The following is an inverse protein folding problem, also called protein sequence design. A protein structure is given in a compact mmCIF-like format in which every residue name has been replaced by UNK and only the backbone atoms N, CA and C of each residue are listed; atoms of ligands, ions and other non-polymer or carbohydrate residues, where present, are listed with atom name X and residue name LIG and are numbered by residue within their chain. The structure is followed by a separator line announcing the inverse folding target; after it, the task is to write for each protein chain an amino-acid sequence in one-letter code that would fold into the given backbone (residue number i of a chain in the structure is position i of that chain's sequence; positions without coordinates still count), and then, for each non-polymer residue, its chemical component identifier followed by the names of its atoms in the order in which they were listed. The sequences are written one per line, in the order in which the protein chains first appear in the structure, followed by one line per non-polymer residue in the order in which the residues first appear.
data_IF_174465524166
#
_entry.id   IF_174465524166
#
_cell.length_a   1.000
_cell.length_b   1.000
_cell.length_c   1.000
_cell.angle_alpha   90.00
_cell.angle_beta   90.00
_cell.angle_gamma   90.00
#
_symmetry.space_group_name_H-M   'P 1'
#
loop_
_entity.id
_entity.type
_entity.pdbx_description
1 polymer ?
#
# COMPACT_ATOMS: atom_id res chain seq x y z
N UNK A 1 -0.08 -21.46 -5.97
CA UNK A 1 -1.46 -20.45 -5.81
C UNK A 1 -0.98 -19.36 -6.37
N UNK A 2 -0.91 -18.69 -7.31
CA UNK A 2 -0.45 -17.50 -8.24
C UNK A 2 -0.89 -16.13 -7.55
N UNK A 3 -1.84 -15.72 -6.37
CA UNK A 3 -2.35 -14.95 -5.95
C UNK A 3 -1.94 -14.24 -5.31
N UNK A 4 -0.53 -15.07 -4.53
CA UNK A 4 0.17 -14.31 -3.58
C UNK A 4 1.76 -13.17 -4.21
N UNK A 5 1.33 -13.23 -5.57
CA UNK A 5 2.71 -12.35 -5.82
C UNK A 5 3.08 -10.84 -5.71
N UNK A 6 1.52 -9.64 -4.58
CA UNK A 6 2.14 -8.44 -3.69
C UNK A 6 1.23 -8.51 -2.32
N UNK A 7 1.55 -9.65 -1.84
CA UNK A 7 0.34 -9.39 -0.75
C UNK A 7 0.59 -7.63 0.16
N UNK A 8 1.65 -6.98 0.15
CA UNK A 8 1.26 -6.08 0.19
C UNK A 8 0.52 -4.83 -0.22
N UNK A 9 -0.06 -4.69 -1.49
CA UNK A 9 -1.21 -4.13 -2.28
C UNK A 9 -2.36 -4.90 -1.16
N UNK A 10 -2.49 -6.12 -0.94
CA UNK A 10 -3.98 -6.77 -0.44
C UNK A 10 -3.77 -6.32 0.75
N UNK A 11 -2.86 -5.95 1.65
CA UNK A 11 -2.58 -5.41 3.23
C UNK A 11 -3.33 -3.57 3.05
N UNK A 12 -2.70 -3.04 2.28
CA UNK A 12 -2.90 -1.54 1.74
C UNK A 12 -4.24 -1.77 1.50
N UNK A 13 -5.32 -2.79 0.57
CA UNK A 13 -6.53 -2.23 0.40
C UNK A 13 -7.74 -2.64 1.94
N UNK A 14 -7.07 -3.36 2.22
CA UNK A 14 -7.69 -4.19 4.09
C UNK A 14 -7.60 -3.16 4.68
N UNK A 15 -6.23 -1.98 4.79
CA UNK A 15 -6.17 -0.97 5.79
C UNK A 15 -7.08 -0.12 5.53
N UNK A 16 -7.10 0.32 4.24
CA UNK A 16 -8.14 1.37 3.57
C UNK A 16 -9.53 0.67 4.12
N UNK A 17 -10.24 -0.28 3.59
CA UNK A 17 -11.51 -0.91 4.70
C UNK A 17 -11.29 -0.42 5.47
N UNK A 18 -10.76 -1.02 6.55
CA UNK A 18 -10.52 -0.88 7.48
C UNK A 18 -10.98 0.40 8.31
N UNK A 19 -9.91 1.02 7.65
CA UNK A 19 -10.19 2.89 8.30
C UNK A 19 -11.76 3.20 7.84
N UNK A 20 -11.84 3.17 6.69
CA UNK A 20 -13.59 3.72 5.84
C UNK A 20 -14.46 2.88 7.37
N UNK A 21 -14.68 1.73 7.69
CA UNK A 21 -15.70 1.21 8.53
C UNK A 21 -15.22 1.52 9.73
N UNK A 22 -14.28 2.24 10.20
CA UNK A 22 -14.16 2.42 11.53
C UNK A 22 -14.18 4.26 11.57
N UNK A 23 -14.43 4.84 10.38
CA UNK A 23 -14.86 6.31 10.35
C UNK A 23 -16.54 5.98 10.20
N UNK A 24 -17.29 4.87 9.80
CA UNK A 24 -18.63 4.52 9.29
C UNK A 24 -19.34 4.58 10.70
N UNK A 25 -18.50 3.76 12.01
CA UNK A 25 -18.64 3.25 13.26
C UNK A 25 -19.02 4.96 13.56
N UNK A 26 -17.73 5.52 13.59
CA UNK A 26 -17.38 6.48 14.37
C UNK A 26 -18.47 7.56 14.23
N UNK A 27 -18.87 7.67 12.68
CA UNK A 27 -20.45 8.67 12.59
C UNK A 27 -21.40 7.94 13.02
N UNK A 28 -21.74 7.05 13.17
CA UNK A 28 -22.85 6.79 13.98
C UNK A 28 -22.84 6.65 15.34
N UNK A 29 -21.89 6.90 16.19
CA UNK A 29 -21.80 7.27 17.39
C UNK A 29 -21.21 6.13 18.50
N UNK A 30 -20.84 5.16 17.25
CA UNK A 30 -20.03 4.00 18.29
C UNK A 30 -18.63 4.03 18.68
N UNK A 31 -18.09 3.82 20.03
CA UNK A 31 -17.07 4.66 20.72
C UNK A 31 -15.93 3.65 19.89
N UNK A 32 -16.25 2.24 19.47
CA UNK A 32 -15.25 1.24 18.99
C UNK A 32 -14.79 1.89 17.61
N UNK A 33 -15.64 3.21 17.07
CA UNK A 33 -15.27 3.25 15.64
C UNK A 33 -13.24 3.96 15.67
N UNK A 34 -13.42 4.50 17.34
CA UNK A 34 -11.64 5.06 17.17
C UNK A 34 -10.82 3.47 17.20
N UNK A 35 -10.94 2.56 17.84
CA UNK A 35 -9.50 1.40 17.57
C UNK A 35 -9.97 0.94 16.26
N UNK A 36 -11.28 0.75 16.04
CA UNK A 36 -11.14 0.10 14.50
C UNK A 36 -10.28 1.23 13.31
N UNK A 37 -10.41 2.59 13.99
CA UNK A 37 -9.62 3.41 12.78
C UNK A 37 -8.10 3.27 13.00
N UNK A 38 -7.80 3.50 14.28
CA UNK A 38 -6.45 3.16 14.89
C UNK A 38 -5.63 1.99 14.05
N UNK A 39 -6.66 0.50 14.60
CA UNK A 39 -5.88 -0.76 13.84
C UNK A 39 -5.98 -0.63 12.62
N UNK A 40 -6.76 0.02 11.75
CA UNK A 40 -6.83 0.55 10.25
C UNK A 40 -4.96 1.17 9.91
N UNK A 41 -5.27 2.31 10.57
CA UNK A 41 -4.05 3.04 10.82
C UNK A 41 -2.55 2.18 10.97
N UNK A 42 -2.81 2.03 11.79
CA UNK A 42 -1.49 0.58 12.03
C UNK A 42 -1.04 -0.01 11.06
N UNK A 43 -1.86 -1.01 10.21
CA UNK A 43 -1.68 -2.05 9.11
C UNK A 43 -1.27 -0.97 7.43
N UNK A 44 -2.03 0.57 7.45
CA UNK A 44 -1.94 0.87 6.67
C UNK A 44 -0.45 1.79 6.92
N UNK A 45 -0.03 1.73 8.06
CA UNK A 45 1.73 2.15 8.58
C UNK A 45 2.81 1.17 8.30
N UNK A 46 2.40 0.00 8.18
CA UNK A 46 2.87 -0.99 8.22
C UNK A 46 2.97 -0.97 6.27
N UNK A 47 1.73 -1.22 6.13
CA UNK A 47 2.14 -1.08 3.99
C UNK A 47 2.86 -0.20 3.98
N UNK A 48 2.88 0.91 4.23
CA UNK A 48 3.65 2.13 3.82
C UNK A 48 5.20 1.98 3.74
N UNK A 49 5.31 1.27 5.12
CA UNK A 49 6.86 0.94 5.24
C UNK A 49 7.43 0.11 4.52
N UNK A 50 6.32 -0.74 4.38
CA UNK A 50 6.87 -2.29 3.21
C UNK A 50 7.16 -1.67 1.70
N UNK A 51 6.10 -0.71 1.67
CA UNK A 51 5.68 0.43 0.02
C UNK A 51 7.41 1.06 -0.41
N UNK A 52 7.74 1.39 0.74
CA UNK A 52 9.70 1.98 0.67
C UNK A 52 10.38 1.19 0.64
N UNK A 53 10.29 -0.05 0.96
CA UNK A 53 11.61 -1.20 1.27
C UNK A 53 11.24 -1.27 -0.66
N UNK A 54 10.25 -2.01 -0.93
CA UNK A 54 9.79 -2.20 -2.61
C UNK A 54 10.67 -1.17 -3.19
N UNK A 55 10.46 -0.30 -3.37
CA UNK A 55 10.64 1.44 -4.11
C UNK A 55 12.44 1.44 -3.87
N UNK A 56 12.63 1.12 -2.92
CA UNK A 56 14.26 1.94 -2.54
C UNK A 56 15.15 0.29 -2.77
N UNK A 57 14.69 -1.24 -2.34
CA UNK A 57 15.09 -2.38 -2.97
C UNK A 57 15.83 -2.61 -3.97
N UNK A 58 16.72 -3.33 -4.15
CA UNK A 58 17.33 -3.89 -5.22
C UNK A 58 16.41 -4.76 -5.85
N UNK A 59 15.22 -5.44 -5.39
CA UNK A 59 14.59 -6.61 -6.01
C UNK A 59 13.91 -5.88 -7.32
N UNK A 60 14.16 -5.11 -7.68
CA UNK A 60 13.83 -4.42 -9.41
C UNK A 60 14.65 -3.84 -9.72
N UNK A 61 15.56 -4.31 -10.37
CA UNK A 61 16.72 -4.10 -11.16
C UNK A 61 16.27 -3.46 -12.34
N UNK A 62 14.83 -3.48 -12.79
CA UNK A 62 14.20 -3.12 -14.39
C UNK A 62 13.65 -1.52 -14.13
N UNK A 63 13.83 -0.89 -13.07
CA UNK A 63 13.49 0.58 -12.85
C UNK A 63 14.73 1.37 -12.88
N UNK A 64 15.14 1.86 -13.84
CA UNK A 64 15.90 2.83 -14.33
C UNK A 64 16.26 4.45 -13.09
N UNK A 65 17.25 4.58 -12.71
CA UNK A 65 17.17 5.22 -11.31
C UNK A 65 16.31 6.36 -11.35
N UNK A 66 16.23 7.30 -12.02
CA UNK A 66 15.18 8.35 -12.31
C UNK A 66 13.58 7.74 -12.25
N UNK A 67 12.99 6.48 -12.12
CA UNK A 67 12.21 6.17 -11.80
C UNK A 67 11.98 5.65 -10.47
N UNK A 68 12.84 5.29 -9.65
CA UNK A 68 13.14 4.83 -8.48
C UNK A 68 12.94 6.30 -7.89
N UNK A 69 13.55 7.03 -8.17
CA UNK A 69 13.40 8.81 -7.23
C UNK A 69 11.81 9.20 -7.65
N UNK A 70 11.33 9.43 -8.36
CA UNK A 70 9.91 9.48 -9.03
C UNK A 70 9.35 8.93 -8.15
N UNK A 71 8.94 7.72 -8.28
CA UNK A 71 8.09 6.94 -7.37
C UNK A 71 8.72 6.91 -5.57
N UNK A 72 9.59 7.24 -5.12
CA UNK A 72 9.90 7.26 -4.13
C UNK A 72 9.26 8.42 -3.63
N UNK A 73 9.42 9.73 -4.62
CA UNK A 73 8.83 10.77 -4.11
C UNK A 73 7.36 10.75 -4.32
N UNK A 74 6.70 10.14 -5.16
CA UNK A 74 5.32 9.98 -4.88
C UNK A 74 4.64 9.02 -4.25
N UNK A 75 5.42 7.93 -3.05
CA UNK A 75 4.94 7.32 -2.11
C UNK A 75 4.95 7.84 -0.86
N UNK A 76 6.45 9.11 -0.63
CA UNK A 76 6.44 9.57 0.63
C UNK A 76 5.29 10.68 0.80
N UNK A 77 5.08 11.47 -0.54
CA UNK A 77 4.36 12.33 -0.64
C UNK A 77 2.79 12.14 -0.48
N UNK A 78 2.38 11.16 -0.89
CA UNK A 78 0.86 10.65 -0.64
C UNK A 78 1.05 8.95 0.14
N UNK A 79 1.26 9.18 1.39
CA UNK A 79 1.73 7.38 2.17
C UNK A 79 0.78 6.25 1.58
N UNK A 80 -0.45 6.65 1.64
CA UNK A 80 -2.00 5.58 1.44
C UNK A 80 -1.78 5.50 -0.14
N UNK A 81 -2.07 6.40 -0.89
CA UNK A 81 -2.29 6.52 -2.49
C UNK A 81 -1.41 5.83 -3.29
N UNK A 82 -0.23 6.66 -2.94
CA UNK A 82 1.13 6.66 -3.61
C UNK A 82 1.76 4.99 -3.28
N UNK A 83 1.62 4.72 -2.36
CA UNK A 83 1.86 3.10 -2.23
C UNK A 83 1.12 2.21 -2.91
N UNK A 84 -0.25 2.42 -3.02
CA UNK A 84 -1.28 1.43 -3.70
C UNK A 84 -1.25 1.67 -5.30
N UNK A 85 -0.94 3.11 -5.90
CA UNK A 85 -0.55 3.55 -7.06
C UNK A 85 0.75 2.96 -7.81
N UNK A 86 1.49 2.86 -6.95
CA UNK A 86 2.88 2.15 -7.23
C UNK A 86 2.57 0.54 -7.35
N UNK A 87 1.89 -0.11 -6.89
CA UNK A 87 1.85 -1.25 -6.99
C UNK A 87 0.30 -1.73 -8.29
N UNK A 88 -0.08 -1.03 -8.56
CA UNK A 88 -1.06 -0.98 -9.49
C UNK A 88 -0.45 -0.85 -11.06
N UNK A 89 0.63 0.01 -11.00
CA UNK A 89 1.56 0.19 -11.65
C UNK A 89 2.42 -0.72 -12.72
N UNK A 90 2.80 -1.65 -11.57
CA UNK A 90 4.06 -2.46 -11.28
C UNK A 90 3.71 -4.14 -11.10
N UNK A 91 1.97 -3.60 -11.37
CA UNK A 91 1.26 -5.61 -10.95
C UNK A 91 2.18 -6.04 -12.07
N UNK A 92 1.85 -5.69 -13.65
CA UNK A 92 2.24 -6.43 -14.55
C UNK A 92 3.68 -6.94 -15.20
N UNK A 93 4.69 -6.79 -14.75
CA UNK A 93 5.98 -6.92 -14.82
C UNK A 93 6.14 -8.11 -15.11
N UNK A 94 5.40 -8.81 -14.36
CA UNK A 94 5.86 -10.72 -14.12
C UNK A 94 4.68 -11.22 -15.46
N UNK A 95 4.69 -10.94 -16.20
CA UNK A 95 4.29 -11.29 -17.65
C UNK A 95 5.62 -12.61 -18.51
N UNK A 96 5.53 -13.76 -18.00
CA UNK A 96 6.24 -14.81 -18.51
C UNK A 96 6.29 -14.26 -19.75
N UNK A 97 7.37 -13.28 -20.73
CA UNK A 97 7.12 -13.88 -22.16
C UNK A 97 8.04 -15.44 -22.51
N UNK A 98 6.54 -16.21 -23.02
CA UNK A 98 7.07 -17.25 -23.55
C UNK A 98 7.13 -17.31 -24.84
#
# INVERSE_FOLDING_TARGET
MKYAKHPNFILGIIAAIVVLIGIGFKGNGYNSGNYIIMGGSVLGAIHYIWTLFDVIGRDRDDLRGFQKRFWLIVVVAVPALGSLLFYIMHQQHDKIVT
#
